data_IF_159234545034
#
_entry.id   IF_159234545034
#
_cell.length_a   1.000
_cell.length_b   1.000
_cell.length_c   1.000
_cell.angle_alpha   90.00
_cell.angle_beta   90.00
_cell.angle_gamma   90.00
#
_symmetry.space_group_name_H-M   'P 1'
#
loop_
_entity.id
_entity.type
_entity.pdbx_description
1 polymer ?
#
# COMPACT_ATOMS: atom_id res chain seq x y z
N UNK A 1 3.10 -70.41 -27.64
CA UNK A 1 3.75 -68.99 -27.07
C UNK A 1 2.77 -67.75 -26.66
N UNK A 2 2.64 -67.78 -25.55
CA UNK A 2 2.52 -66.39 -24.85
C UNK A 2 2.75 -65.65 -25.21
N UNK A 3 2.05 -64.41 -25.67
CA UNK A 3 2.46 -62.79 -25.93
C UNK A 3 1.73 -62.01 -24.48
N UNK A 4 2.63 -61.92 -23.35
CA UNK A 4 2.13 -61.54 -22.36
C UNK A 4 2.20 -59.45 -23.10
N UNK A 5 1.48 -59.10 -22.51
CA UNK A 5 1.01 -57.72 -22.82
C UNK A 5 0.95 -57.11 -21.58
N UNK A 6 2.10 -56.55 -21.16
CA UNK A 6 2.29 -55.70 -20.20
C UNK A 6 1.48 -53.90 -20.45
N UNK A 7 0.45 -54.21 -19.92
CA UNK A 7 -0.25 -52.66 -19.65
C UNK A 7 0.40 -51.86 -18.95
N UNK A 8 1.13 -51.11 -19.99
CA UNK A 8 2.07 -50.38 -18.80
C UNK A 8 0.49 -48.79 -18.14
N UNK A 9 -0.02 -49.12 -17.20
CA UNK A 9 -0.78 -47.80 -16.80
C UNK A 9 0.15 -46.70 -16.04
N UNK A 10 0.64 -45.83 -17.38
CA UNK A 10 1.29 -44.20 -16.75
C UNK A 10 0.02 -43.70 -15.71
N UNK A 11 0.61 -43.83 -15.14
CA UNK A 11 -0.07 -42.62 -13.31
C UNK A 11 0.33 -41.17 -13.92
N UNK A 12 -0.41 -40.74 -14.99
CA UNK A 12 -0.41 -38.84 -14.88
C UNK A 12 -0.60 -38.60 -13.83
N UNK A 13 0.22 -38.26 -12.76
CA UNK A 13 0.45 -37.32 -11.48
C UNK A 13 0.10 -36.09 -12.03
N UNK A 14 -0.79 -35.22 -12.24
CA UNK A 14 -0.86 -33.74 -12.34
C UNK A 14 -0.91 -32.74 -11.57
N UNK A 15 0.83 -32.57 -11.07
CA UNK A 15 1.08 -31.51 -10.05
C UNK A 15 -0.01 -30.59 -10.43
N UNK A 16 -0.91 -30.27 -9.43
CA UNK A 16 -1.80 -29.31 -9.48
C UNK A 16 -0.67 -27.88 -9.33
N UNK A 17 -0.41 -26.92 -10.40
CA UNK A 17 0.70 -25.64 -9.81
C UNK A 17 -0.45 -25.19 -9.20
N UNK A 18 -0.46 -24.86 -7.89
CA UNK A 18 -1.09 -23.56 -7.07
C UNK A 18 -0.04 -22.47 -7.65
N UNK A 19 -0.90 -21.61 -8.33
CA UNK A 19 0.01 -20.07 -8.95
C UNK A 19 0.48 -19.36 -7.20
N UNK A 20 1.32 -19.07 -7.25
CA UNK A 20 1.47 -17.80 -5.94
C UNK A 20 1.85 -16.97 -6.50
N UNK A 21 1.34 -15.87 -5.03
CA UNK A 21 0.30 -14.09 -5.50
C UNK A 21 1.01 -14.16 -4.18
N UNK A 22 1.11 -12.73 -4.30
CA UNK A 22 0.97 -11.61 -3.10
C UNK A 22 -0.09 -11.40 -2.78
N UNK A 23 -0.22 -10.73 -1.21
CA UNK A 23 -1.23 -10.55 -1.06
C UNK A 23 -1.01 -8.70 0.23
N UNK A 24 -1.45 -7.83 -0.37
CA UNK A 24 -0.97 -6.64 0.69
C UNK A 24 -2.83 -6.31 1.20
N UNK A 25 -2.36 -6.40 2.88
CA UNK A 25 -3.59 -6.29 3.97
C UNK A 25 -2.66 -5.12 4.42
N UNK A 26 -3.31 -4.04 4.31
CA UNK A 26 -3.28 -2.69 5.12
C UNK A 26 -4.04 -2.85 6.88
N UNK A 27 -3.50 -2.22 7.55
CA UNK A 27 -3.98 -2.43 9.31
C UNK A 27 -5.20 -1.24 9.11
N UNK A 28 -4.96 -0.19 8.68
CA UNK A 28 -5.81 0.73 8.19
C UNK A 28 -5.42 1.85 7.15
N UNK A 29 -6.62 1.99 6.16
CA UNK A 29 -6.17 2.48 5.13
C UNK A 29 -6.54 3.86 5.32
N UNK A 30 -6.77 4.98 6.29
CA UNK A 30 -7.31 6.26 6.32
C UNK A 30 -6.70 6.71 8.03
N UNK A 31 -6.61 7.87 7.32
CA UNK A 31 -6.51 8.54 9.11
C UNK A 31 -6.55 10.23 9.02
N UNK A 32 -7.06 10.69 9.89
CA UNK A 32 -7.48 11.93 10.53
C UNK A 32 -6.73 12.49 11.18
N UNK A 33 -6.15 13.23 10.87
CA UNK A 33 -4.61 13.73 11.90
C UNK A 33 -5.60 15.32 12.86
N UNK A 34 -7.03 15.24 12.73
CA UNK A 34 -8.26 16.17 13.08
C UNK A 34 -7.33 17.46 12.98
N UNK A 35 -7.64 18.41 13.41
CA UNK A 35 -7.06 20.11 13.84
C UNK A 35 -5.42 19.96 14.22
N UNK A 36 -4.93 20.38 12.56
CA UNK A 36 -3.41 20.65 13.06
C UNK A 36 -3.19 22.12 12.65
N UNK A 37 -2.04 23.00 13.05
CA UNK A 37 -1.60 24.41 12.65
C UNK A 37 -0.81 24.48 11.62
N UNK A 38 -1.09 25.39 10.33
CA UNK A 38 -0.65 25.42 9.66
C UNK A 38 0.93 25.62 9.64
N UNK A 39 1.49 26.35 11.22
CA UNK A 39 2.58 26.36 10.89
C UNK A 39 3.91 25.28 11.65
N UNK A 40 2.85 24.25 11.98
CA UNK A 40 3.71 23.19 12.90
C UNK A 40 4.38 22.05 12.28
N UNK A 41 4.73 22.40 10.23
CA UNK A 41 5.39 21.52 9.70
C UNK A 41 4.17 20.57 9.01
N UNK A 42 5.11 19.25 8.12
CA UNK A 42 5.00 18.66 7.66
C UNK A 42 3.81 17.15 8.90
N UNK A 43 2.14 16.97 8.35
CA UNK A 43 1.65 16.11 8.66
C UNK A 43 1.89 14.79 8.38
N UNK A 44 2.42 13.46 9.05
CA UNK A 44 3.17 12.47 8.74
C UNK A 44 2.22 11.15 9.48
N UNK A 45 1.90 10.40 8.46
CA UNK A 45 1.10 9.19 8.89
C UNK A 45 1.73 7.74 8.04
N UNK A 46 2.33 6.86 8.83
CA UNK A 46 3.06 5.68 8.40
C UNK A 46 1.62 4.65 8.57
N UNK A 47 1.80 4.17 7.11
CA UNK A 47 0.26 3.23 6.97
C UNK A 47 1.30 2.03 6.78
N UNK A 48 0.97 0.95 7.61
CA UNK A 48 1.43 -0.19 7.77
C UNK A 48 0.93 -1.46 6.95
N UNK A 49 1.66 -2.62 6.27
CA UNK A 49 0.90 -3.37 5.80
C UNK A 49 1.75 -5.31 5.65
N UNK A 50 0.80 -5.96 5.71
CA UNK A 50 1.86 -7.26 5.76
C UNK A 50 1.26 -7.77 4.39
N UNK A 51 2.31 -8.58 3.98
CA UNK A 51 2.16 -9.41 2.59
C UNK A 51 1.81 -11.13 3.04
N UNK A 52 0.21 -11.20 2.80
CA UNK A 52 -0.28 -12.60 3.33
C UNK A 52 -0.62 -13.58 2.46
N UNK A 53 0.20 -13.09 1.43
CA UNK A 53 -0.08 -13.90 0.28
C UNK A 53 1.11 -15.15 0.70
N UNK A 54 1.36 -15.63 -0.81
CA UNK A 54 2.36 -16.65 -0.63
C UNK A 54 3.39 -16.32 -2.11
N UNK A 55 3.60 -15.01 -2.46
CA UNK A 55 4.59 -14.52 -2.80
C UNK A 55 5.04 -13.30 -2.67
N UNK A 56 6.49 -12.83 -2.73
CA UNK A 56 7.36 -11.52 -3.19
C UNK A 56 6.18 -10.35 -3.38
N UNK A 57 5.71 -9.65 -2.33
CA UNK A 57 4.82 -8.56 -2.80
C UNK A 57 6.09 -7.14 -2.85
N UNK A 58 5.92 -6.56 -4.36
CA UNK A 58 6.71 -5.72 -4.43
C UNK A 58 5.82 -4.21 -5.04
N UNK A 59 5.93 -2.89 -3.91
CA UNK A 59 5.13 -1.42 -4.40
C UNK A 59 6.35 -1.47 -5.58
N UNK A 60 5.58 -1.16 -7.21
CA UNK A 60 5.91 -0.44 -7.92
C UNK A 60 5.77 1.06 -7.82
N UNK A 61 4.78 2.09 -7.53
CA UNK A 61 5.27 3.33 -7.03
C UNK A 61 3.70 3.53 -6.54
N UNK A 62 3.89 4.57 -5.63
CA UNK A 62 2.83 5.47 -4.89
C UNK A 62 2.95 6.55 -5.14
N UNK A 63 1.42 7.13 -5.81
CA UNK A 63 1.16 8.25 -5.98
C UNK A 63 0.00 9.49 -5.24
N UNK A 64 0.17 10.26 -4.61
CA UNK A 64 -0.49 11.17 -4.20
C UNK A 64 -1.83 11.66 -5.05
N UNK A 65 -2.88 12.05 -4.75
CA UNK A 65 -3.90 12.99 -5.36
C UNK A 65 -3.52 14.69 -5.50
N UNK A 66 -2.47 15.28 -4.59
CA UNK A 66 -2.07 16.38 -5.06
C UNK A 66 -0.59 16.29 -4.99
N UNK A 67 0.33 17.54 -5.32
CA UNK A 67 1.61 18.16 -4.93
C UNK A 67 1.98 18.25 -3.62
N UNK A 68 0.76 18.65 -2.67
CA UNK A 68 0.92 18.63 -1.49
C UNK A 68 0.92 17.60 -0.35
N UNK A 69 1.05 16.53 -0.78
CA UNK A 69 1.31 15.42 0.19
C UNK A 69 2.31 14.38 -0.76
N UNK A 70 3.63 14.79 0.27
CA UNK A 70 5.04 13.39 -0.21
C UNK A 70 4.66 12.21 0.08
N UNK A 71 5.46 11.03 -0.45
CA UNK A 71 5.08 9.94 -0.36
C UNK A 71 6.60 9.49 -0.53
N UNK A 72 6.79 8.23 0.57
CA UNK A 72 7.99 7.00 1.07
C UNK A 72 6.96 5.47 0.72
N UNK A 73 7.95 4.90 0.75
CA UNK A 73 7.78 3.45 0.70
C UNK A 73 8.65 2.60 0.97
N UNK A 74 8.39 1.49 1.85
CA UNK A 74 9.52 0.33 1.39
C UNK A 74 9.72 -0.36 -0.03
N UNK A 75 10.68 0.05 -0.12
CA UNK A 75 11.56 -0.11 -1.77
C UNK A 75 11.49 -1.78 -2.14
N UNK A 76 11.94 -2.57 -1.46
CA UNK A 76 12.39 -3.82 -1.12
C UNK A 76 11.45 -4.61 -1.22
N UNK A 77 11.67 -5.93 -1.98
CA UNK A 77 10.00 -6.93 -2.49
C UNK A 77 10.13 -7.33 -0.20
N UNK A 78 8.90 -7.77 -0.41
CA UNK A 78 8.25 -7.90 1.07
C UNK A 78 7.92 -9.31 0.93
N UNK A 79 8.93 -9.80 1.68
CA UNK A 79 8.80 -11.42 1.85
C UNK A 79 7.16 -11.99 2.12
N UNK A 80 6.42 -13.11 2.05
CA UNK A 80 5.49 -13.74 2.32
C UNK A 80 5.86 -13.68 3.96
N UNK A 81 4.62 -13.17 4.69
CA UNK A 81 4.40 -12.54 6.50
C UNK A 81 4.87 -11.93 6.48
N UNK A 82 5.90 -11.15 6.29
CA UNK A 82 6.81 -9.75 6.45
C UNK A 82 5.78 -8.29 6.34
N UNK A 83 6.18 -7.35 6.62
CA UNK A 83 5.73 -5.91 7.04
C UNK A 83 6.19 -5.15 6.01
N UNK A 84 5.71 -4.32 5.68
CA UNK A 84 6.33 -2.82 4.95
C UNK A 84 5.25 -1.61 5.23
N UNK A 85 5.61 -0.65 4.73
CA UNK A 85 4.99 0.82 4.78
C UNK A 85 4.94 1.63 3.77
N UNK A 86 4.36 2.51 3.71
CA UNK A 86 3.64 3.61 3.00
C UNK A 86 3.42 4.85 4.21
N UNK A 87 4.39 5.95 3.52
CA UNK A 87 4.18 6.95 4.72
C UNK A 87 3.79 8.00 3.89
N UNK A 88 2.79 8.56 4.00
CA UNK A 88 1.91 10.37 3.36
C UNK A 88 2.28 11.44 4.62
N UNK A 89 3.07 12.53 3.78
CA UNK A 89 3.17 13.66 4.81
C UNK A 89 2.87 14.82 4.22
N UNK A 90 1.56 15.54 4.63
CA UNK A 90 1.00 16.58 3.88
C UNK A 90 1.33 17.90 4.04
N UNK A 91 1.22 18.89 3.70
CA UNK A 91 2.08 20.09 3.88
C UNK A 91 1.35 21.10 3.97
N UNK A 92 0.88 21.47 5.23
CA UNK A 92 -0.56 22.03 5.58
C UNK A 92 0.00 23.33 5.43
N UNK A 93 1.43 24.36 5.33
CA UNK A 93 1.34 25.74 4.98
C UNK A 93 0.86 26.39 3.59
N UNK A 94 0.16 27.29 4.08
CA UNK A 94 -0.62 28.58 2.98
C UNK A 94 -1.98 27.40 2.49
N UNK A 95 -2.10 26.42 3.38
CA UNK A 95 -2.89 25.70 3.32
C UNK A 95 -4.48 25.47 4.17
N UNK A 96 -4.95 26.53 4.85
CA UNK A 96 -6.00 26.69 5.98
C UNK A 96 -7.28 26.05 5.50
N UNK A 97 -7.88 25.24 6.35
CA UNK A 97 -9.35 24.03 5.89
C UNK A 97 -9.01 23.00 6.15
N UNK A 98 -10.42 22.66 5.88
CA UNK A 98 -10.31 21.17 5.50
C UNK A 98 -9.50 20.16 4.27
N UNK A 99 -8.71 19.03 4.92
CA UNK A 99 -8.60 18.47 3.80
C UNK A 99 -9.16 17.23 3.59
N UNK A 100 -8.57 16.48 2.80
CA UNK A 100 -9.05 14.95 2.24
C UNK A 100 -8.22 14.91 0.93
N UNK A 101 -7.25 14.38 1.00
CA UNK A 101 -6.26 13.81 0.06
C UNK A 101 -6.38 12.18 -0.16
N UNK A 102 -5.95 11.40 -1.28
CA UNK A 102 -5.77 9.84 -1.81
C UNK A 102 -4.47 9.73 -2.12
N UNK A 103 -4.04 8.52 -1.41
CA UNK A 103 -2.31 7.85 -2.02
C UNK A 103 -3.14 6.54 -2.81
N UNK A 104 -2.95 6.51 -4.10
CA UNK A 104 -2.98 5.24 -4.56
C UNK A 104 -1.31 4.24 -4.36
N UNK A 105 -1.47 3.59 -4.04
CA UNK A 105 -0.04 2.43 -4.22
C UNK A 105 -0.85 1.39 -5.19
N UNK A 106 0.69 1.07 -5.58
CA UNK A 106 0.13 -0.20 -7.41
C UNK A 106 1.60 -0.75 -6.91
N UNK A 107 0.60 -2.06 -6.74
CA UNK A 107 1.71 -3.21 -6.58
C UNK A 107 1.32 -4.44 -7.65
N UNK A 108 2.65 -5.28 -7.56
CA UNK A 108 2.06 -6.54 -8.49
C UNK A 108 1.00 -7.40 -7.62
N UNK A 109 0.60 -7.09 -6.24
CA UNK A 109 -0.49 -7.90 -5.88
C UNK A 109 -2.35 -8.26 -6.52
N UNK A 110 -2.11 -6.86 -6.82
CA UNK A 110 -3.61 -6.73 -7.87
C UNK A 110 -3.13 -5.32 -9.29
N UNK A 111 -3.86 -5.56 -10.32
CA UNK A 111 -3.77 -4.26 -11.30
C UNK A 111 -4.33 -3.19 -11.05
N UNK A 112 -5.37 -3.03 -9.57
CA UNK A 112 -5.86 -1.79 -9.20
C UNK A 112 -5.41 -1.18 -8.09
N UNK A 113 -4.85 -0.19 -7.83
CA UNK A 113 -4.29 0.40 -7.00
C UNK A 113 -4.88 0.18 -5.66
N UNK A 114 -4.41 0.07 -4.50
CA UNK A 114 -4.99 0.15 -3.13
C UNK A 114 -4.53 2.05 -3.09
N UNK A 115 -6.40 1.90 -2.34
CA UNK A 115 -6.33 3.37 -1.86
C UNK A 115 -6.08 4.01 -0.54
N UNK A 116 -5.42 4.89 -0.23
CA UNK A 116 -5.15 5.45 0.78
C UNK A 116 -5.69 6.70 1.28
N UNK A 117 -6.33 7.33 2.38
CA UNK A 117 -6.58 8.52 2.55
C UNK A 117 -6.33 9.24 3.87
N UNK A 118 -5.69 9.87 3.38
CA UNK A 118 -5.70 11.24 5.01
C UNK A 118 -6.30 12.52 4.57
N UNK A 119 -6.48 12.88 6.23
CA UNK A 119 -7.85 14.03 6.21
C UNK A 119 -7.01 14.80 7.38
N UNK A 120 -7.72 16.31 7.37
CA UNK A 120 -7.76 16.95 8.42
C UNK A 120 -8.61 18.33 8.67
N UNK A 121 -7.99 18.92 9.07
CA UNK A 121 -8.40 20.27 9.27
C UNK A 121 -7.24 21.64 9.61
N UNK A 122 -6.75 22.15 8.83
CA UNK A 122 -6.10 23.44 8.83
C UNK A 122 -5.63 24.44 9.48
N UNK A 123 -5.56 24.42 10.97
CA UNK A 123 -5.95 25.57 11.24
C UNK A 123 -5.03 26.69 10.84
N UNK A 124 -5.31 28.16 10.73
CA UNK A 124 -4.96 28.71 9.75
C UNK A 124 -3.71 30.00 10.73
N UNK A 125 -2.60 30.11 10.72
CA UNK A 125 -1.76 30.57 11.61
C UNK A 125 -2.21 32.31 11.47
N UNK A 126 -2.38 32.76 13.00
CA UNK A 126 -2.86 34.31 13.24
C UNK A 126 -2.04 35.03 12.22
N UNK A 127 -3.29 36.37 12.29
CA UNK A 127 -2.58 37.24 11.88
C UNK A 127 -1.94 38.15 12.53
N UNK A 128 -1.07 38.46 11.72
CA UNK A 128 -0.16 39.81 12.61
C UNK A 128 -0.31 41.00 12.57
N UNK A 129 -0.64 41.17 13.88
CA UNK A 129 -1.65 42.35 13.89
C UNK A 129 -0.69 43.84 13.46
N UNK A 130 -1.01 44.87 12.59
CA UNK A 130 -0.09 45.51 11.43
C UNK A 130 -0.41 46.78 12.80
#
# INVERSE_FOLDING_TARGET
MKRLSILFLGLIMSVAFFAQSPVMVFEKTSHDFGKIKEQDGLASKKFEFTNTGDAPLIINRVQASCGCTATSWTKEPILPGKSGSVTASYNPLNRPGSFIKSISVYTNAASKPVQLTIKGDVIPKPAVPQ
#
